data_IF_371392051077
#
_entry.id   IF_371392051077
#
_cell.length_a   1.000
_cell.length_b   1.000
_cell.length_c   1.000
_cell.angle_alpha   90.00
_cell.angle_beta   90.00
_cell.angle_gamma   90.00
#
_symmetry.space_group_name_H-M   'P 1'
#
loop_
_entity.id
_entity.type
_entity.pdbx_description
1 polymer ?
#
# COMPACT_ATOMS: atom_id res chain seq x y z
N UNK A 1 2.41 12.54 -32.48
CA UNK A 1 1.35 12.36 -31.62
C UNK A 1 1.92 11.62 -30.03
N UNK A 2 2.87 10.78 -30.16
CA UNK A 2 3.68 9.92 -29.13
C UNK A 2 4.00 11.14 -27.92
N UNK A 3 4.62 12.37 -28.27
CA UNK A 3 5.05 13.45 -27.41
C UNK A 3 3.90 14.14 -26.48
N UNK A 4 2.57 13.90 -27.03
CA UNK A 4 1.09 14.13 -26.20
C UNK A 4 1.24 13.56 -24.88
N UNK A 5 1.27 12.54 -25.05
CA UNK A 5 0.45 11.40 -24.63
C UNK A 5 1.63 11.33 -23.47
N UNK A 6 3.32 11.33 -23.60
CA UNK A 6 4.41 11.19 -22.68
C UNK A 6 4.44 12.21 -21.96
N UNK A 7 3.93 13.64 -22.62
CA UNK A 7 3.80 14.98 -21.81
C UNK A 7 2.46 14.77 -20.57
N UNK A 8 1.76 14.40 -20.92
CA UNK A 8 0.78 14.52 -20.03
C UNK A 8 0.87 13.34 -19.00
N UNK A 9 1.22 12.19 -19.23
CA UNK A 9 1.52 11.41 -18.45
C UNK A 9 2.60 11.87 -17.50
N UNK A 10 3.46 12.85 -17.87
CA UNK A 10 4.41 13.67 -16.66
C UNK A 10 3.81 14.10 -16.05
N UNK A 11 2.46 15.29 -16.28
CA UNK A 11 1.75 16.22 -16.11
C UNK A 11 0.80 15.54 -14.62
N UNK A 12 -0.12 14.01 -14.94
CA UNK A 12 -0.69 13.01 -14.12
C UNK A 12 0.42 12.54 -12.95
N UNK A 13 1.78 12.37 -13.42
CA UNK A 13 3.19 12.09 -12.10
C UNK A 13 2.73 13.58 -10.98
N UNK A 14 3.15 14.33 -11.99
CA UNK A 14 3.27 15.73 -11.15
C UNK A 14 1.87 16.16 -9.78
N UNK A 15 0.85 16.21 -10.61
CA UNK A 15 0.14 16.41 -10.69
C UNK A 15 -0.64 15.54 -8.96
N UNK A 16 -0.35 14.25 -8.93
CA UNK A 16 -0.51 12.97 -8.14
C UNK A 16 0.35 12.98 -7.08
N UNK A 17 1.86 13.77 -6.89
CA UNK A 17 3.13 13.59 -6.40
C UNK A 17 2.42 13.99 -4.51
N UNK A 18 2.99 12.48 -4.37
CA UNK A 18 2.62 12.62 -2.75
C UNK A 18 3.17 13.98 -1.91
N UNK A 19 3.58 14.31 -2.17
CA UNK A 19 4.61 15.74 -1.24
C UNK A 19 3.38 16.62 -1.32
N UNK A 20 2.70 16.71 -2.09
CA UNK A 20 1.33 17.41 -2.99
C UNK A 20 -0.05 17.68 -1.72
N UNK A 21 -0.02 16.58 -0.64
CA UNK A 21 -0.64 16.57 0.26
C UNK A 21 -0.61 17.15 1.70
N UNK A 22 -0.75 18.47 1.81
CA UNK A 22 -0.71 19.34 2.80
C UNK A 22 -0.44 18.89 4.40
N UNK A 23 -1.20 17.97 4.52
CA UNK A 23 -0.97 17.52 6.14
C UNK A 23 0.25 16.30 5.89
N UNK A 24 0.58 16.29 4.77
CA UNK A 24 1.95 15.05 5.18
C UNK A 24 2.70 14.71 5.89
N UNK A 25 2.88 16.26 6.44
CA UNK A 25 4.07 16.28 7.80
C UNK A 25 3.42 15.99 9.04
N UNK A 26 2.32 15.84 9.38
CA UNK A 26 1.76 16.07 10.50
C UNK A 26 1.35 13.65 10.51
N UNK A 27 1.10 13.27 9.65
CA UNK A 27 0.44 12.02 9.39
C UNK A 27 2.28 11.58 9.83
N UNK A 28 3.52 11.87 8.90
CA UNK A 28 4.67 11.37 9.34
C UNK A 28 5.25 11.80 10.56
N UNK A 29 5.15 12.65 11.31
CA UNK A 29 5.10 13.01 12.64
C UNK A 29 4.57 12.09 13.82
N UNK A 30 2.67 12.14 12.90
CA UNK A 30 2.04 11.17 13.98
C UNK A 30 2.49 9.58 14.44
N UNK A 31 2.99 8.99 12.68
CA UNK A 31 3.42 7.59 12.63
C UNK A 31 4.51 7.54 13.43
N UNK A 32 5.56 8.41 13.78
CA UNK A 32 7.29 8.36 14.45
C UNK A 32 6.42 8.39 15.74
N UNK A 33 5.40 8.99 16.26
CA UNK A 33 5.36 9.04 17.65
C UNK A 33 4.49 7.81 17.74
N UNK A 34 4.05 7.35 17.24
CA UNK A 34 3.19 5.52 17.36
C UNK A 34 4.56 4.76 17.55
N UNK A 35 4.94 5.25 16.33
CA UNK A 35 6.58 4.16 16.64
C UNK A 35 7.87 4.28 17.95
N UNK A 36 7.63 5.63 17.94
CA UNK A 36 8.23 6.01 19.54
C UNK A 36 7.87 5.24 20.76
N UNK A 37 6.29 5.40 20.66
CA UNK A 37 5.93 4.64 22.01
C UNK A 37 5.55 3.08 21.72
N UNK A 38 5.80 2.56 20.36
CA UNK A 38 6.12 1.16 20.63
C UNK A 38 6.95 0.73 20.98
N UNK A 39 8.23 1.42 20.44
CA UNK A 39 9.25 0.77 20.73
C UNK A 39 9.91 1.13 22.29
N UNK A 40 9.23 2.00 23.02
CA UNK A 40 9.57 2.64 24.07
C UNK A 40 9.28 1.39 25.19
N UNK A 41 7.21 1.31 25.29
CA UNK A 41 6.84 -0.17 25.95
C UNK A 41 7.38 -1.43 25.79
N UNK A 42 7.28 -1.96 24.44
CA UNK A 42 8.27 -2.61 24.04
C UNK A 42 9.73 -3.03 23.89
N UNK A 43 10.74 -2.24 24.69
CA UNK A 43 12.29 -2.17 24.69
C UNK A 43 13.22 -3.51 25.31
N UNK A 44 12.22 -4.27 25.75
CA UNK A 44 12.70 -5.43 26.42
C UNK A 44 11.81 -6.73 25.61
N UNK A 45 11.30 -6.65 24.63
CA UNK A 45 10.53 -7.82 23.58
C UNK A 45 10.67 -7.44 22.60
N UNK A 46 10.62 -6.10 21.93
CA UNK A 46 11.26 -6.15 20.47
C UNK A 46 12.61 -6.47 19.96
N UNK A 47 12.64 -6.96 18.90
CA UNK A 47 13.73 -8.07 17.96
C UNK A 47 14.50 -6.56 17.55
N UNK A 48 13.61 -5.52 16.92
CA UNK A 48 14.88 -4.60 16.24
C UNK A 48 13.30 -3.30 16.65
N UNK A 49 14.20 -2.16 15.93
CA UNK A 49 12.78 -1.28 16.30
C UNK A 49 11.82 -0.89 15.15
N UNK A 50 10.49 -0.49 15.54
CA UNK A 50 9.76 -0.35 14.04
C UNK A 50 10.27 0.11 13.31
N UNK A 51 10.18 -0.93 12.12
CA UNK A 51 10.05 -0.26 10.72
C UNK A 51 8.77 0.44 9.81
N UNK A 52 9.08 1.27 8.68
CA UNK A 52 8.21 1.70 7.85
C UNK A 52 7.74 0.93 7.12
N UNK A 53 6.79 0.75 6.45
CA UNK A 53 5.95 0.44 5.66
C UNK A 53 5.12 0.75 4.53
N UNK A 54 4.12 0.15 4.18
CA UNK A 54 2.93 0.85 2.95
C UNK A 54 3.69 1.44 1.91
N UNK A 55 2.81 1.95 1.29
CA UNK A 55 3.41 2.54 -0.68
C UNK A 55 3.65 3.86 -0.09
N UNK A 56 3.85 4.60 1.21
CA UNK A 56 5.04 5.35 1.73
C UNK A 56 6.47 5.12 1.29
N UNK A 57 6.53 4.54 2.21
CA UNK A 57 8.11 3.66 2.11
C UNK A 57 8.63 2.98 0.87
N UNK A 58 7.85 2.62 0.35
CA UNK A 58 7.81 1.97 -1.23
C UNK A 58 8.30 3.02 -2.17
N UNK A 59 8.14 4.41 -1.98
CA UNK A 59 8.20 5.12 -2.87
C UNK A 59 6.97 5.10 -4.04
N UNK A 60 5.77 4.12 -4.26
CA UNK A 60 4.77 4.25 -4.70
C UNK A 60 3.80 5.20 -4.39
N UNK A 61 3.44 5.56 -3.51
CA UNK A 61 2.87 6.29 -2.87
C UNK A 61 2.01 7.55 -3.51
N UNK A 62 0.73 7.61 -3.92
CA UNK A 62 0.22 9.24 -4.50
C UNK A 62 -0.99 10.12 -3.75
N UNK A 63 -0.98 11.41 -3.96
CA UNK A 63 -1.89 11.96 -3.24
C UNK A 63 -3.17 11.61 -2.73
N UNK A 64 -4.05 11.21 -3.72
CA UNK A 64 -5.18 10.63 -3.91
C UNK A 64 -5.07 9.36 -2.66
N UNK A 65 -3.85 8.35 -2.87
CA UNK A 65 -3.82 7.44 -2.43
C UNK A 65 -2.51 6.60 -1.88
N UNK A 66 -2.48 6.45 -0.47
CA UNK A 66 -0.88 6.30 0.01
C UNK A 66 -1.59 5.31 1.39
N UNK A 67 -0.73 4.15 2.10
CA UNK A 67 -0.64 3.95 2.88
C UNK A 67 0.41 4.34 4.15
N UNK A 68 0.58 5.00 5.16
CA UNK A 68 1.80 5.05 5.92
C UNK A 68 1.54 4.13 7.14
N UNK A 69 2.27 3.22 7.26
CA UNK A 69 2.05 1.93 7.76
C UNK A 69 3.61 1.79 8.33
N UNK A 70 3.25 1.11 9.82
CA UNK A 70 4.32 0.61 10.52
C UNK A 70 4.40 -0.72 10.98
N UNK A 71 5.49 -1.85 11.14
CA UNK A 71 6.00 -2.85 11.60
C UNK A 71 6.77 -2.64 12.72
N UNK A 72 6.38 -3.92 14.20
CA UNK A 72 7.16 -4.07 14.96
C UNK A 72 7.36 -5.25 15.36
N UNK A 73 8.80 -5.60 15.23
CA UNK A 73 9.39 -7.03 15.53
C UNK A 73 9.64 -7.09 16.36
N UNK A 74 9.45 -8.23 17.10
CA UNK A 74 9.20 -8.76 18.53
C UNK A 74 10.08 -10.25 18.35
N UNK A 75 10.74 -10.40 19.38
CA UNK A 75 11.45 -11.81 20.01
C UNK A 75 10.66 -12.91 19.79
N UNK A 76 11.41 -14.35 19.57
CA UNK A 76 10.29 -15.09 20.54
C UNK A 76 11.10 -15.52 21.95
N UNK A 77 9.93 -15.73 22.08
CA UNK A 77 10.14 -16.35 23.72
C UNK A 77 10.18 -18.39 23.59
N UNK A 78 10.61 -19.05 23.92
CA UNK A 78 10.81 -20.29 24.19
C UNK A 78 9.93 -20.96 25.82
N UNK A 79 8.98 -21.56 25.61
CA UNK A 79 8.16 -21.87 26.75
C UNK A 79 8.73 -22.63 27.44
N UNK A 80 9.86 -22.89 28.03
CA UNK A 80 11.28 -23.38 28.69
C UNK A 80 11.93 -21.92 29.61
N UNK A 81 11.98 -21.45 28.91
CA UNK A 81 13.10 -20.36 29.29
C UNK A 81 12.06 -18.87 29.28
N UNK A 82 11.98 -18.60 30.64
CA UNK A 82 11.42 -17.59 31.96
C UNK A 82 12.36 -16.35 31.48
N UNK A 83 13.98 -16.33 31.01
CA UNK A 83 14.89 -15.33 30.67
C UNK A 83 14.75 -14.54 29.48
N UNK A 84 13.81 -15.64 28.63
CA UNK A 84 14.18 -14.75 27.04
C UNK A 84 12.63 -13.95 27.20
N UNK A 85 13.31 -12.80 26.57
CA UNK A 85 12.29 -11.89 26.46
C UNK A 85 11.68 -12.38 25.11
N UNK A 86 10.80 -11.83 25.23
CA UNK A 86 9.62 -11.59 23.85
C UNK A 86 8.26 -12.22 24.04
N UNK A 87 7.87 -13.10 23.02
CA UNK A 87 6.04 -13.57 22.95
C UNK A 87 6.80 -15.27 22.41
N UNK A 88 5.45 -15.85 23.43
CA UNK A 88 5.60 -17.57 23.22
C UNK A 88 5.01 -17.64 21.76
N UNK A 89 3.87 -16.72 21.85
CA UNK A 89 2.71 -17.13 21.01
C UNK A 89 2.61 -16.05 19.96
N UNK A 90 2.15 -15.79 18.34
CA UNK A 90 1.65 -15.34 17.63
C UNK A 90 0.38 -14.28 18.51
N UNK A 91 -0.74 -14.80 18.54
CA UNK A 91 -1.94 -14.73 19.28
C UNK A 91 -1.64 -13.46 20.51
N UNK A 92 -0.84 -14.05 21.73
CA UNK A 92 -0.41 -13.12 22.72
C UNK A 92 -0.08 -12.26 22.17
N UNK A 93 1.14 -11.88 21.06
CA UNK A 93 2.19 -10.68 20.42
C UNK A 93 0.75 -10.10 20.32
N UNK A 94 0.02 -10.07 19.10
CA UNK A 94 -0.82 -9.57 18.59
C UNK A 94 -2.24 -8.96 19.60
N UNK A 95 -2.45 -9.60 20.48
CA UNK A 95 -3.53 -8.99 21.84
C UNK A 95 -3.19 -8.05 22.62
N UNK A 96 -1.56 -8.25 22.52
CA UNK A 96 -0.96 -7.38 23.56
C UNK A 96 -0.86 -6.31 22.60
N UNK A 97 -0.29 -6.33 21.51
CA UNK A 97 -0.18 -5.16 21.01
C UNK A 97 -1.42 -4.07 20.82
N UNK A 98 -2.45 -4.93 20.55
CA UNK A 98 -3.98 -4.24 20.47
C UNK A 98 -4.61 -3.51 22.02
N UNK A 99 -3.87 -4.37 22.94
CA UNK A 99 -4.14 -3.66 23.96
C UNK A 99 -3.61 -3.16 25.01
N UNK A 100 -2.32 -2.80 24.33
CA UNK A 100 -1.56 -1.29 24.68
C UNK A 100 -2.59 -0.17 23.83
N UNK A 101 -2.22 -0.68 22.45
CA UNK A 101 -2.86 0.61 21.40
C UNK A 101 -4.06 0.99 22.15
N UNK A 102 -4.90 0.16 22.15
CA UNK A 102 -6.44 0.23 22.26
C UNK A 102 -6.76 1.35 24.12
N UNK A 103 -5.89 0.70 24.83
CA UNK A 103 -6.13 1.29 26.63
C UNK A 103 -5.14 2.03 27.29
N UNK A 104 -3.91 1.81 26.49
CA UNK A 104 -2.99 2.85 27.22
C UNK A 104 -2.77 3.71 26.27
N UNK A 105 -2.22 3.73 25.16
CA UNK A 105 -1.37 5.12 24.06
C UNK A 105 -2.93 5.76 24.01
N UNK A 106 -4.05 5.16 23.80
CA UNK A 106 -5.18 6.42 23.33
C UNK A 106 -5.32 6.71 24.75
N UNK A 107 -4.85 6.94 26.25
CA UNK A 107 -4.93 7.98 27.38
C UNK A 107 -3.92 8.99 26.65
N UNK A 108 -3.14 9.03 26.36
CA UNK A 108 -1.70 9.88 26.45
C UNK A 108 -1.96 10.52 24.67
N UNK A 109 -2.72 10.50 23.95
CA UNK A 109 -2.97 10.72 22.40
C UNK A 109 -4.63 11.37 22.31
N UNK A 110 -4.51 12.68 22.21
CA UNK A 110 -6.08 13.22 22.23
C UNK A 110 -6.41 13.12 20.85
N UNK A 111 -5.39 12.77 20.01
CA UNK A 111 -5.68 12.53 18.19
C UNK A 111 -6.78 11.09 18.42
N UNK A 112 -6.88 10.47 19.16
CA UNK A 112 -7.60 9.01 19.08
C UNK A 112 -8.19 8.51 20.06
N UNK A 113 -9.19 7.78 19.91
CA UNK A 113 -9.81 7.32 20.96
C UNK A 113 -9.92 5.57 20.95
N UNK A 114 -10.47 4.92 21.88
CA UNK A 114 -10.38 3.66 21.74
C UNK A 114 -11.33 3.07 20.81
N UNK A 115 -12.24 3.35 20.64
CA UNK A 115 -13.37 2.70 19.22
C UNK A 115 -12.17 2.70 18.11
N UNK A 116 -11.43 3.96 18.41
CA UNK A 116 -10.50 4.41 16.69
C UNK A 116 -9.89 3.16 16.57
N UNK A 117 -9.44 2.33 17.55
CA UNK A 117 -8.70 1.04 17.26
C UNK A 117 -9.14 -0.51 16.64
N UNK A 118 -9.01 -1.33 16.28
CA UNK A 118 -9.45 -2.31 15.50
C UNK A 118 -8.52 -3.52 15.79
N UNK A 119 -8.87 -4.54 15.73
CA UNK A 119 -7.96 -5.87 14.90
C UNK A 119 -8.79 -5.37 13.57
N UNK A 120 -7.47 -5.89 12.62
CA UNK A 120 -7.80 -6.69 11.09
C UNK A 120 -7.34 -7.74 11.17
N UNK A 121 -6.76 -8.09 9.86
CA UNK A 121 -6.54 -9.68 9.68
C UNK A 121 -4.94 -9.67 10.22
N UNK A 122 -3.93 -9.18 10.08
CA UNK A 122 -2.69 -9.18 10.52
C UNK A 122 -2.02 -8.30 10.78
N UNK A 123 -3.04 -6.67 11.41
CA UNK A 123 -2.94 -5.86 11.45
C UNK A 123 -3.58 -5.10 12.50
N UNK A 124 -3.29 -3.59 13.51
CA UNK A 124 -4.11 -3.54 14.47
C UNK A 124 -3.70 -1.85 13.78
N UNK A 125 -5.60 -1.68 13.18
CA UNK A 125 -5.82 0.07 12.42
C UNK A 125 -6.06 0.78 13.75
N UNK A 126 -5.39 1.95 13.63
CA UNK A 126 -5.34 3.44 13.99
C UNK A 126 -6.29 4.41 13.37
N UNK A 127 -7.59 4.73 13.78
CA UNK A 127 -7.49 6.34 13.03
C UNK A 127 -7.66 7.53 14.05
N UNK A 128 -6.86 8.17 13.40
CA UNK A 128 -6.37 9.60 14.10
C UNK A 128 -7.79 10.78 13.48
N UNK A 129 -7.80 11.65 13.74
CA UNK A 129 -8.14 12.80 14.00
C UNK A 129 -7.11 13.74 14.30
N UNK A 130 -6.55 14.39 13.29
CA UNK A 130 -5.36 15.57 13.75
C UNK A 130 -6.02 16.78 13.42
N UNK A 131 -6.11 17.69 13.76
CA UNK A 131 -6.64 18.83 13.98
C UNK A 131 -7.95 18.94 12.73
N UNK A 132 -8.78 17.75 13.04
CA UNK A 132 -9.85 17.50 12.00
C UNK A 132 -9.79 16.95 10.81
N UNK A 133 -8.82 16.27 10.56
CA UNK A 133 -8.30 15.65 9.57
C UNK A 133 -8.37 14.28 10.02
N UNK A 134 -9.22 13.17 8.97
CA UNK A 134 -8.95 11.80 9.35
C UNK A 134 -7.16 11.29 8.93
N UNK A 135 -6.77 10.36 9.62
CA UNK A 135 -5.55 9.51 9.36
C UNK A 135 -5.66 8.33 9.84
N UNK A 136 -5.67 7.09 8.88
CA UNK A 136 -5.59 6.11 9.10
C UNK A 136 -3.98 5.31 8.89
N UNK A 137 -3.70 4.84 10.13
CA UNK A 137 -2.59 3.71 9.83
C UNK A 137 -2.61 2.37 10.41
N UNK A 138 -1.79 1.36 9.55
CA UNK A 138 -1.85 0.34 10.13
C UNK A 138 -0.67 0.14 11.29
N UNK A 139 -0.77 -0.91 11.97
CA UNK A 139 0.65 -1.39 12.84
C UNK A 139 0.74 -2.80 12.90
N UNK A 140 1.32 -3.19 12.16
CA UNK A 140 1.77 -4.36 12.03
C UNK A 140 2.99 -5.63 13.49
N UNK A 141 1.85 -6.23 14.15
CA UNK A 141 3.13 -6.85 15.03
C UNK A 141 3.31 -8.08 14.12
N UNK A 142 5.18 -8.52 14.53
CA UNK A 142 5.54 -9.46 13.61
C UNK A 142 6.26 -10.04 14.75
N UNK A 143 6.45 -11.44 14.77
CA UNK A 143 7.74 -12.34 15.23
C UNK A 143 9.17 -12.30 14.44
N UNK A 144 9.94 -11.64 14.49
CA UNK A 144 10.61 -11.51 13.75
C UNK A 144 11.15 -13.59 13.85
N UNK A 145 12.04 -14.20 12.92
CA UNK A 145 12.97 -15.56 12.58
C UNK A 145 14.24 -14.84 13.17
N UNK A 146 15.33 -14.91 13.43
CA UNK A 146 16.22 -14.72 14.30
C UNK A 146 17.64 -15.74 12.64
N UNK A 147 18.28 -15.16 12.73
CA UNK A 147 18.89 -15.77 11.75
C UNK A 147 20.08 -15.83 12.41
N UNK A 148 20.82 -17.25 12.24
CA UNK A 148 21.71 -17.69 13.13
C UNK A 148 21.24 -17.32 14.82
N UNK A 149 20.36 -17.49 15.73
CA UNK A 149 19.80 -16.65 16.61
C UNK A 149 20.61 -15.58 16.85
N UNK A 150 20.66 -14.83 15.86
CA UNK A 150 21.05 -13.24 16.35
C UNK A 150 19.54 -12.60 15.42
N UNK A 151 19.08 -11.54 16.43
CA UNK A 151 18.25 -10.65 15.85
C UNK A 151 19.48 -9.12 15.89
N UNK A 152 18.98 -9.29 14.36
CA UNK A 152 19.68 -7.66 14.15
C UNK A 152 18.70 -7.40 13.10
N UNK A 153 19.22 -5.72 12.45
CA UNK A 153 18.56 -4.52 11.50
C UNK A 153 18.16 -5.22 10.48
N UNK A 154 19.21 -6.36 10.00
CA UNK A 154 19.30 -6.71 8.30
C UNK A 154 18.48 -7.85 8.47
N UNK A 155 17.87 -8.54 9.46
CA UNK A 155 16.81 -9.37 9.01
C UNK A 155 15.39 -8.88 9.37
N UNK A 156 14.82 -9.12 8.38
CA UNK A 156 13.12 -8.75 8.63
C UNK A 156 11.66 -9.99 8.05
N UNK A 157 12.69 -11.08 8.22
CA UNK A 157 11.61 -12.66 8.21
C UNK A 157 10.66 -12.47 9.17
N UNK A 158 9.65 -12.19 8.73
CA UNK A 158 8.35 -12.30 10.52
C UNK A 158 7.77 -13.20 10.20
N UNK A 159 6.89 -13.98 11.32
CA UNK A 159 5.81 -14.47 11.47
C UNK A 159 4.70 -13.65 11.59
N UNK A 160 3.63 -13.64 11.25
CA UNK A 160 2.35 -12.41 11.38
C UNK A 160 1.04 -13.35 11.63
N UNK A 161 0.41 -13.21 12.81
CA UNK A 161 -0.18 -13.75 13.07
C UNK A 161 -1.61 -13.20 12.63
N UNK A 162 -2.41 -14.76 12.10
CA UNK A 162 -4.22 -14.38 11.35
C UNK A 162 -4.64 -14.14 12.41
N UNK A 163 -5.57 -13.05 12.57
CA UNK A 163 -6.74 -12.77 13.74
C UNK A 163 -8.05 -13.58 12.56
N UNK A 164 -8.76 -14.57 13.45
CA UNK A 164 -9.74 -15.39 13.12
C UNK A 164 -10.57 -14.50 12.93
N UNK A 165 -10.94 -13.77 13.43
CA UNK A 165 -12.25 -13.21 12.41
C UNK A 165 -12.39 -12.16 11.24
N UNK A 166 -10.97 -12.37 10.72
CA UNK A 166 -10.81 -11.72 9.63
C UNK A 166 -10.20 -12.89 8.39
N UNK A 167 -10.13 -14.16 8.60
CA UNK A 167 -9.66 -14.91 7.62
C UNK A 167 -10.32 -15.19 6.47
N UNK A 168 -9.71 -15.38 5.26
CA UNK A 168 -10.66 -15.71 3.96
C UNK A 168 -11.01 -17.48 3.68
N UNK A 169 -12.08 -17.05 3.31
CA UNK A 169 -12.57 -19.00 3.09
C UNK A 169 -11.77 -19.72 3.02
N UNK A 170 -10.50 -19.97 2.25
CA UNK A 170 -9.59 -21.04 2.39
C UNK A 170 -8.07 -20.73 3.08
N UNK A 171 -8.47 -19.57 3.98
CA UNK A 171 -7.30 -19.80 5.47
C UNK A 171 -8.10 -20.67 6.35
N UNK A 172 -9.61 -20.63 6.29
CA UNK A 172 -10.12 -20.88 7.53
C UNK A 172 -10.19 -22.73 6.96
N UNK A 173 -10.76 -23.13 5.82
CA UNK A 173 -10.53 -24.71 5.67
C UNK A 173 -9.03 -24.96 5.97
N UNK A 174 -8.00 -23.88 5.63
CA UNK A 174 -6.79 -24.86 5.72
C UNK A 174 -6.21 -24.57 6.60
N UNK A 175 -6.86 -24.81 7.95
CA UNK A 175 -6.95 -23.70 9.14
C UNK A 175 -5.17 -23.31 9.67
N UNK A 176 -5.20 -22.09 8.43
CA UNK A 176 -4.02 -21.21 8.50
C UNK A 176 -3.93 -20.01 10.09
N UNK A 177 -3.08 -19.93 10.67
CA UNK A 177 -3.30 -19.22 12.10
C UNK A 177 -2.03 -18.20 11.64
N UNK A 178 -0.48 -18.32 10.77
CA UNK A 178 0.07 -17.62 10.19
C UNK A 178 0.48 -17.28 9.01
N UNK A 179 0.95 -16.05 8.69
CA UNK A 179 1.73 -15.51 7.23
C UNK A 179 3.57 -15.69 7.77
N UNK A 180 3.69 -15.94 6.96
CA UNK A 180 5.30 -15.85 6.93
C UNK A 180 5.30 -14.55 5.91
N UNK A 181 6.55 -13.18 6.30
CA UNK A 181 6.56 -12.06 4.95
C UNK A 181 7.92 -11.44 5.57
N UNK A 182 8.45 -10.55 4.32
CA UNK A 182 9.93 -9.60 4.46
C UNK A 182 9.07 -8.89 4.52
N UNK A 183 9.43 -7.59 5.57
CA UNK A 183 8.75 -5.87 5.04
C UNK A 183 9.66 -5.46 4.20
N UNK A 184 11.59 -5.33 4.74
CA UNK A 184 11.89 -4.65 3.89
C UNK A 184 12.30 -5.44 2.29
N UNK A 185 12.08 -7.11 2.39
CA UNK A 185 11.71 -7.04 0.89
C UNK A 185 11.40 -6.15 -0.05
N UNK A 186 9.41 -6.29 0.52
CA UNK A 186 8.38 -5.39 0.33
C UNK A 186 8.90 -4.03 -0.01
N UNK A 187 9.27 -3.51 0.90
CA UNK A 187 9.90 -1.92 0.90
C UNK A 187 10.78 -1.81 -0.28
N UNK A 188 11.72 -2.96 -0.35
CA UNK A 188 12.77 -2.78 -1.06
C UNK A 188 12.32 -3.20 -2.68
N UNK A 189 11.33 -3.67 -3.31
CA UNK A 189 10.66 -4.25 -4.15
C UNK A 189 11.29 -3.95 -5.71
N UNK A 190 11.03 -2.35 -5.61
CA UNK A 190 11.01 -1.35 -6.40
C UNK A 190 12.18 -0.17 -5.77
N UNK A 191 12.65 -0.44 -5.24
CA UNK A 191 13.71 0.38 -4.18
C UNK A 191 15.38 0.81 -5.43
N UNK A 192 15.66 1.83 -5.79
CA UNK A 192 17.09 1.76 -6.03
C UNK A 192 17.36 3.05 -7.42
N UNK A 193 17.86 3.67 -7.89
CA UNK A 193 17.92 4.48 -9.13
C UNK A 193 17.88 3.53 -10.05
N UNK A 194 17.74 2.37 -10.60
CA UNK A 194 17.70 1.76 -11.43
C UNK A 194 15.96 1.64 -11.68
N UNK A 195 15.21 1.60 -10.53
CA UNK A 195 14.02 0.97 -10.51
C UNK A 195 13.00 2.47 -10.50
N UNK A 196 13.27 3.89 -10.87
CA UNK A 196 12.88 4.59 -11.58
C UNK A 196 11.45 4.63 -12.15
N UNK A 197 11.58 4.25 -13.18
CA UNK A 197 10.85 3.60 -14.19
C UNK A 197 9.76 3.11 -14.00
N UNK A 198 9.97 1.94 -13.32
CA UNK A 198 9.28 1.01 -12.43
C UNK A 198 8.22 1.92 -11.16
N UNK A 199 8.93 2.75 -10.70
CA UNK A 199 8.05 3.54 -9.63
C UNK A 199 6.89 4.35 -10.21
N UNK A 200 7.54 5.20 -11.41
CA UNK A 200 6.87 5.94 -11.91
C UNK A 200 5.65 5.26 -12.94
N UNK A 201 5.57 3.89 -13.62
CA UNK A 201 4.63 3.35 -14.04
C UNK A 201 3.43 2.72 -13.01
N UNK A 202 3.81 2.36 -11.81
CA UNK A 202 3.71 1.82 -10.54
C UNK A 202 2.50 2.63 -9.95
N UNK A 203 3.24 4.21 -10.13
CA UNK A 203 2.28 5.21 -9.53
C UNK A 203 0.75 5.67 -11.18
N UNK A 204 1.21 5.96 -12.36
CA UNK A 204 0.29 5.89 -13.26
C UNK A 204 -0.65 4.75 -12.88
N UNK A 205 -0.15 3.31 -13.09
CA UNK A 205 -1.09 2.58 -12.99
C UNK A 205 -2.32 2.33 -11.48
N UNK A 206 -1.63 2.76 -10.21
CA UNK A 206 -2.38 3.63 -8.78
C UNK A 206 -3.56 4.66 -9.90
N UNK A 207 -3.27 5.61 -10.45
CA UNK A 207 -4.45 6.70 -10.76
C UNK A 207 -5.11 5.98 -11.95
N UNK A 208 -4.75 5.13 -13.14
CA UNK A 208 -5.38 4.43 -14.32
C UNK A 208 -6.70 3.50 -13.25
N UNK A 209 -5.93 2.86 -11.93
CA UNK A 209 -7.24 2.04 -10.90
C UNK A 209 -8.05 2.88 -10.14
N UNK A 210 -7.47 3.70 -9.57
CA UNK A 210 -8.34 4.75 -9.12
C UNK A 210 -9.67 5.67 -9.99
N UNK A 211 -8.91 5.63 -11.30
CA UNK A 211 -10.17 6.04 -11.96
C UNK A 211 -11.03 5.78 -12.63
N UNK A 212 -10.71 3.97 -12.72
CA UNK A 212 -11.53 2.68 -13.57
C UNK A 212 -12.51 2.10 -12.15
N UNK A 213 -12.04 2.73 -11.39
CA UNK A 213 -13.46 2.52 -9.87
C UNK A 213 -13.98 3.24 -9.68
N UNK A 214 -14.02 4.40 -9.74
CA UNK A 214 -14.83 5.69 -9.79
C UNK A 214 -15.70 5.60 -10.94
N UNK A 215 -15.27 4.74 -12.24
CA UNK A 215 -16.46 4.96 -13.09
C UNK A 215 -16.84 3.87 -13.48
N UNK A 216 -16.43 2.60 -13.17
CA UNK A 216 -17.12 1.13 -13.30
C UNK A 216 -17.55 0.39 -11.95
N UNK A 217 -17.00 1.22 -10.95
CA UNK A 217 -17.24 0.47 -9.76
C UNK A 217 -16.38 -1.09 -9.66
N UNK A 218 -16.22 -1.71 -8.67
CA UNK A 218 -15.79 -2.87 -8.47
C UNK A 218 -14.70 -3.33 -7.59
N UNK A 219 -14.11 -4.70 -7.77
CA UNK A 219 -12.42 -4.91 -7.28
C UNK A 219 -11.64 -4.97 -8.29
N UNK A 220 -10.83 -4.12 -8.61
CA UNK A 220 -9.81 -4.52 -9.60
C UNK A 220 -8.63 -4.92 -8.64
N UNK A 221 -7.26 -4.76 -9.70
CA UNK A 221 -6.17 -5.29 -9.46
C UNK A 221 -5.97 -4.46 -7.67
N UNK A 222 -4.92 -5.47 -6.85
CA UNK A 222 -4.67 -5.05 -5.46
C UNK A 222 -3.28 -4.21 -6.01
N UNK A 223 -2.42 -3.04 -5.32
CA UNK A 223 -1.71 -2.37 -5.52
C UNK A 223 -0.65 -2.99 -5.79
N UNK A 224 0.07 -3.79 -4.46
CA UNK A 224 0.73 -5.06 -4.36
C UNK A 224 1.23 -5.86 -5.60
N UNK A 225 0.07 -6.34 -6.21
CA UNK A 225 0.00 -6.84 -7.50
C UNK A 225 0.93 -6.16 -8.95
N UNK A 226 0.70 -4.90 -8.79
CA UNK A 226 0.20 -4.11 -9.57
C UNK A 226 2.41 -3.59 -9.72
N UNK A 227 2.53 -3.88 -8.37
CA UNK A 227 4.14 -3.23 -8.09
C UNK A 227 4.19 -4.83 -8.33
N UNK A 228 4.30 -5.71 -8.21
CA UNK A 228 5.00 -7.10 -8.84
C UNK A 228 4.93 -7.71 -9.88
N UNK A 229 4.33 -7.32 -10.70
CA UNK A 229 3.88 -7.02 -12.40
C UNK A 229 4.61 -6.47 -13.01
N UNK A 230 4.86 -5.17 -12.31
CA UNK A 230 5.70 -3.99 -12.92
C UNK A 230 7.00 -4.75 -12.92
N UNK A 231 7.60 -4.79 -12.15
CA UNK A 231 8.72 -5.61 -12.09
C UNK A 231 9.29 -6.61 -12.33
N UNK A 232 8.45 -7.67 -12.95
CA UNK A 232 8.30 -8.99 -13.53
C UNK A 232 8.30 -8.19 -14.94
N UNK A 233 7.32 -7.65 -15.13
CA UNK A 233 7.47 -7.36 -16.86
C UNK A 233 8.56 -6.53 -17.26
N UNK A 234 9.47 -5.53 -16.41
CA UNK A 234 10.80 -4.77 -16.52
C UNK A 234 11.69 -5.66 -16.49
N UNK A 235 11.85 -6.50 -15.75
CA UNK A 235 12.84 -7.85 -15.77
C UNK A 235 12.77 -9.01 -16.66
N UNK A 236 11.53 -8.95 -17.39
CA UNK A 236 11.44 -10.21 -18.31
C UNK A 236 11.58 -9.50 -19.66
N UNK A 237 11.83 -8.32 -19.98
CA UNK A 237 11.76 -7.35 -21.41
C UNK A 237 13.56 -7.26 -21.46
N UNK A 238 13.20 -7.39 -22.74
CA UNK A 238 14.58 -7.53 -23.53
C UNK A 238 15.14 -6.53 -23.54
N UNK A 239 14.21 -5.57 -23.96
CA UNK A 239 14.40 -4.17 -24.20
C UNK A 239 13.48 -3.07 -23.36
N UNK A 240 13.76 -1.63 -22.97
CA UNK A 240 12.90 -1.30 -22.06
C UNK A 240 12.37 -0.30 -23.22
N UNK A 241 11.52 -0.29 -24.01
CA UNK A 241 10.61 0.87 -24.55
C UNK A 241 10.98 1.98 -24.52
N UNK A 242 10.86 3.01 -25.08
CA UNK A 242 11.38 4.73 -25.19
C UNK A 242 9.81 5.48 -25.14
N UNK A 243 9.54 6.09 -24.28
CA UNK A 243 8.22 6.57 -24.11
C UNK A 243 7.74 6.34 -22.33
N UNK A 244 7.36 7.02 -22.04
CA UNK A 244 5.85 6.65 -20.50
C UNK A 244 4.67 5.89 -21.07
N UNK A 245 4.22 6.46 -21.88
CA UNK A 245 3.21 5.56 -22.28
C UNK A 245 3.73 4.03 -22.81
N UNK A 246 4.70 4.05 -23.39
CA UNK A 246 4.76 2.39 -24.15
C UNK A 246 5.19 1.66 -22.99
N UNK A 247 6.15 2.41 -22.26
CA UNK A 247 6.59 1.77 -20.98
C UNK A 247 5.50 0.90 -20.00
N UNK A 248 4.12 1.86 -19.78
CA UNK A 248 2.87 2.31 -19.14
C UNK A 248 2.44 0.19 -20.01
N UNK A 249 2.43 1.02 -21.15
CA UNK A 249 1.65 0.00 -22.50
C UNK A 249 2.28 -1.58 -22.21
N UNK A 250 3.89 -1.90 -21.86
CA UNK A 250 4.47 -2.84 -21.59
C UNK A 250 4.26 -3.54 -20.32
N UNK A 251 3.70 -2.75 -19.30
CA UNK A 251 3.36 -3.29 -18.25
C UNK A 251 1.76 -4.11 -18.38
N UNK A 252 1.24 -3.19 -18.95
CA UNK A 252 -0.55 -3.84 -19.30
C UNK A 252 -0.51 -4.79 -20.01
N UNK A 253 -0.13 -5.28 -20.92
CA UNK A 253 0.41 -6.21 -21.92
C UNK A 253 0.69 -7.17 -20.90
N UNK A 254 1.77 -7.05 -20.16
CA UNK A 254 2.25 -8.26 -19.39
C UNK A 254 1.27 -8.86 -18.00
N UNK A 255 0.36 -7.63 -17.51
CA UNK A 255 -0.68 -8.41 -16.85
C UNK A 255 -1.48 -8.98 -17.38
N UNK A 256 -2.17 -8.51 -18.70
CA UNK A 256 -3.06 -9.06 -19.67
C UNK A 256 -2.65 -10.47 -19.80
N UNK A 257 -1.47 -10.60 -20.33
CA UNK A 257 -1.03 -12.13 -20.78
C UNK A 257 -1.25 -12.92 -19.17
N UNK A 258 -0.86 -12.74 -18.26
CA UNK A 258 -0.37 -13.81 -16.88
C UNK A 258 -1.57 -13.60 -15.63
N UNK A 259 -2.11 -12.44 -15.58
CA UNK A 259 -3.36 -12.09 -14.46
C UNK A 259 -3.51 -13.12 -14.23
N UNK A 260 -4.94 -13.99 -15.26
CA UNK A 260 -5.60 -15.43 -15.40
C UNK A 260 -4.49 -16.23 -15.48
N UNK A 261 -4.06 -16.82 -16.07
CA UNK A 261 -2.64 -17.90 -15.92
C UNK A 261 -1.53 -18.14 -15.48
N UNK A 262 -1.11 -17.36 -14.67
CA UNK A 262 -0.05 -17.16 -13.83
C UNK A 262 -0.43 -16.97 -12.46
N UNK A 263 0.41 -18.05 -11.63
CA UNK A 263 0.85 -17.34 -10.10
C UNK A 263 2.32 -16.66 -9.80
N UNK A 264 1.36 -15.73 -9.60
CA UNK A 264 2.10 -14.65 -9.16
C UNK A 264 2.16 -14.24 -7.28
N UNK A 265 3.57 -15.13 -7.54
CA UNK A 265 4.30 -15.40 -5.90
C UNK A 265 4.88 -14.24 -4.88
N UNK A 266 4.71 -14.29 -3.83
CA UNK A 266 5.38 -13.63 -2.90
C UNK A 266 6.66 -13.71 -2.72
N UNK A 267 7.48 -12.57 -3.34
CA UNK A 267 9.07 -12.37 -3.11
C UNK A 267 9.49 -12.91 -1.82
N UNK A 268 8.69 -12.55 -0.96
CA UNK A 268 9.10 -12.41 0.60
C UNK A 268 8.90 -14.49 0.85
N UNK A 269 8.06 -15.03 0.14
CA UNK A 269 7.99 -16.39 0.85
C UNK A 269 6.88 -17.07 -0.56
N UNK A 270 7.55 -18.02 -0.94
CA UNK A 270 7.52 -18.53 -2.64
C UNK A 270 5.79 -19.43 -1.78
N UNK A 271 5.60 -19.55 -0.47
CA UNK A 271 4.21 -20.84 -0.45
C UNK A 271 3.20 -19.66 -0.38
N UNK A 272 3.47 -17.88 -0.33
CA UNK A 272 2.11 -17.47 -0.64
C UNK A 272 2.37 -16.82 -1.76
N UNK A 273 1.06 -17.55 -2.73
CA UNK A 273 0.70 -17.14 -4.04
C UNK A 273 -0.41 -15.67 -3.93
N UNK A 274 0.42 -14.26 -4.45
CA UNK A 274 -0.39 -13.24 -4.20
C UNK A 274 -1.78 -13.09 -5.15
N UNK A 275 -2.10 -13.87 -6.15
CA UNK A 275 -2.43 -13.75 -7.30
C UNK A 275 -4.17 -14.46 -6.37
N UNK A 276 -3.97 -15.43 -5.64
CA UNK A 276 -5.24 -16.30 -5.08
C UNK A 276 -5.69 -14.89 -4.18
N UNK A 277 -5.21 -13.94 -3.84
CA UNK A 277 -6.54 -13.09 -3.16
C UNK A 277 -7.28 -11.95 -3.71
N UNK A 278 -6.92 -11.74 -5.32
CA UNK A 278 -8.17 -11.48 -6.13
C UNK A 278 -8.76 -12.88 -6.29
N UNK A 279 -10.25 -12.62 -6.74
CA UNK A 279 -11.38 -13.57 -7.45
C UNK A 279 -11.15 -13.08 -8.82
N UNK A 280 -11.32 -14.17 -9.36
CA UNK A 280 -11.28 -14.76 -11.19
C UNK A 280 -12.00 -13.30 -11.76
N UNK A 281 -13.20 -13.55 -11.18
CA UNK A 281 -14.59 -11.85 -12.14
C UNK A 281 -13.02 -10.73 -11.49
N UNK A 282 -12.59 -10.49 -10.63
CA UNK A 282 -11.66 -9.21 -10.50
C UNK A 282 -10.40 -9.14 -11.76
N UNK A 283 -10.09 -10.77 -11.58
CA UNK A 283 -8.96 -10.69 -12.66
C UNK A 283 -9.01 -10.43 -14.16
N UNK A 284 -10.37 -11.19 -14.45
CA UNK A 284 -10.92 -10.86 -16.30
C UNK A 284 -11.45 -9.56 -16.43
N UNK A 285 -12.17 -9.11 -15.10
CA UNK A 285 -12.24 -7.45 -15.28
C UNK A 285 -11.03 -6.39 -16.35
N UNK A 286 -9.94 -7.12 -14.85
CA UNK A 286 -8.90 -6.33 -14.53
C UNK A 286 -8.36 -6.22 -16.27
N UNK A 287 -8.31 -7.52 -16.75
CA UNK A 287 -7.94 -7.83 -17.94
C UNK A 287 -8.37 -6.98 -19.02
N UNK A 288 -9.57 -7.23 -19.23
CA UNK A 288 -11.19 -6.29 -20.27
C UNK A 288 -10.21 -4.84 -20.03
N UNK A 289 -10.34 -4.27 -18.68
CA UNK A 289 -10.29 -2.95 -18.46
C UNK A 289 -8.54 -2.12 -19.28
N UNK A 290 -7.73 -3.28 -18.65
CA UNK A 290 -6.54 -3.23 -19.79
C UNK A 290 -6.44 -3.05 -20.79
N UNK A 291 -6.93 -3.99 -21.58
CA UNK A 291 -7.19 -4.31 -22.72
C UNK A 291 -8.16 -2.94 -23.66
N UNK A 292 -9.07 -2.86 -23.20
CA UNK A 292 -9.80 -1.09 -23.34
C UNK A 292 -8.79 -0.10 -23.47
N UNK A 293 -8.07 0.18 -22.31
CA UNK A 293 -7.49 1.21 -22.14
C UNK A 293 -6.14 1.41 -23.48
N UNK A 294 -5.63 0.39 -23.75
CA UNK A 294 -4.50 0.49 -24.67
C UNK A 294 -5.41 0.39 -25.73
N UNK A 295 -5.76 -0.21 -26.33
CA UNK A 295 -7.08 0.05 -27.59
C UNK A 295 -7.36 1.60 -27.61
N UNK A 296 -8.22 1.58 -26.90
CA UNK A 296 -8.72 3.60 -27.19
C UNK A 296 -7.51 4.62 -26.88
N UNK A 297 -6.42 3.91 -26.49
CA UNK A 297 -5.52 5.42 -26.46
C UNK A 297 -4.37 5.18 -27.54
N UNK A 298 -4.23 3.75 -27.63
CA UNK A 298 -3.50 3.49 -29.57
C UNK A 298 -4.93 4.29 -30.70
N UNK A 299 -5.87 4.01 -30.88
CA UNK A 299 -6.68 4.35 -32.05
C UNK A 299 -7.07 6.03 -31.84
N UNK A 300 -7.08 6.90 -30.48
CA UNK A 300 -6.83 7.95 -30.11
C UNK A 300 -6.04 8.40 -28.83
N UNK A 301 -5.04 9.51 -29.38
CA UNK A 301 -4.03 9.79 -28.32
C UNK A 301 -4.79 10.34 -26.90
N UNK A 302 -6.11 11.38 -27.24
CA UNK A 302 -6.39 12.42 -26.43
C UNK A 302 -7.02 11.21 -25.36
N UNK A 303 -7.76 10.09 -25.73
CA UNK A 303 -8.49 9.32 -25.14
C UNK A 303 -7.26 8.98 -23.33
N UNK A 304 -6.14 9.45 -23.55
CA UNK A 304 -5.28 9.20 -22.36
C UNK A 304 -5.62 9.79 -21.40
N UNK A 305 -6.58 10.79 -21.34
CA UNK A 305 -6.63 11.84 -20.32
C UNK A 305 -7.91 11.16 -19.78
N UNK A 306 -9.19 10.45 -19.89
CA UNK A 306 -9.80 9.44 -19.72
C UNK A 306 -9.48 8.58 -18.51
N UNK A 307 -7.90 7.81 -19.07
CA UNK A 307 -8.03 6.96 -18.16
C UNK A 307 -6.98 7.08 -17.19
N UNK A 308 -6.14 8.43 -17.32
CA UNK A 308 -5.01 9.16 -16.55
C UNK A 308 -5.42 10.74 -16.34
N UNK A 309 -6.57 11.10 -15.56
CA UNK A 309 -6.84 12.05 -15.72
C UNK A 309 -5.84 12.84 -14.92
N UNK A 310 -5.89 14.15 -14.70
CA UNK A 310 -4.65 15.08 -13.41
C UNK A 310 -5.74 15.39 -12.54
N UNK A 311 -4.72 15.29 -11.41
CA UNK A 311 -5.75 16.38 -10.10
C UNK A 311 -6.07 17.66 -10.27
N UNK A 312 -7.05 17.88 -10.16
CA UNK A 312 -7.68 19.13 -10.56
C UNK A 312 -7.30 20.22 -9.40
N UNK A 313 -7.06 19.59 -8.29
CA UNK A 313 -6.81 19.99 -6.79
C UNK A 313 -5.42 20.60 -7.05
N UNK A 314 -4.67 20.22 -7.59
CA UNK A 314 -2.95 19.98 -8.06
C UNK A 314 -2.42 20.72 -9.53
N UNK A 315 -3.71 20.62 -10.36
CA UNK A 315 -3.00 21.21 -11.82
C UNK A 315 -3.20 22.66 -12.07
N UNK A 316 -2.09 23.31 -11.68
CA UNK A 316 -1.72 24.56 -11.88
C UNK A 316 -1.26 25.04 -12.79
N UNK A 317 -2.27 25.70 -13.50
CA UNK A 317 -2.49 26.01 -15.03
C UNK A 317 -1.34 26.93 -15.34
N UNK A 318 -0.50 26.59 -15.99
CA UNK A 318 0.62 27.66 -16.28
C UNK A 318 0.28 28.12 -17.82
N UNK A 319 -1.02 28.47 -17.60
CA UNK A 319 -2.25 29.49 -18.32
C UNK A 319 -2.88 30.78 -18.03
N UNK A 320 -1.26 31.46 -17.48
CA UNK A 320 -1.87 33.08 -17.79
C UNK A 320 -2.30 33.18 -19.11
N UNK A 321 -3.54 32.77 -19.67
CA UNK A 321 -4.39 34.03 -20.76
C UNK A 321 -5.86 33.08 -20.63
N UNK A 322 -6.65 33.92 -20.32
CA UNK A 322 -8.18 34.03 -20.54
C UNK A 322 -9.26 33.92 -19.50
N UNK A 323 -9.43 34.88 -18.84
CA UNK A 323 -11.31 34.56 -18.66
C UNK A 323 -12.35 33.68 -19.09
N UNK A 324 -12.77 32.73 -18.54
CA UNK A 324 -13.84 32.40 -18.29
C UNK A 324 -14.56 31.54 -17.16
N UNK A 325 -15.36 31.88 -16.31
CA UNK A 325 -15.76 31.30 -14.71
C UNK A 325 -16.76 30.08 -15.75
N UNK A 326 -16.64 28.59 -14.72
CA UNK A 326 -18.13 28.20 -14.58
C UNK A 326 -17.42 27.44 -13.24
N UNK A 327 -18.22 27.73 -12.06
CA UNK A 327 -18.61 27.86 -10.87
C UNK A 327 -18.84 25.85 -11.03
N UNK A 328 -18.35 25.03 -10.68
CA UNK A 328 -18.76 23.69 -10.64
C UNK A 328 -18.82 23.39 -8.88
N UNK A 329 -20.17 23.56 -8.37
CA UNK A 329 -19.77 23.13 -7.02
C UNK A 329 -19.84 21.87 -6.46
N UNK A 330 -18.32 21.88 -5.57
CA UNK A 330 -17.66 20.53 -5.21
C UNK A 330 -19.13 20.57 -3.71
N UNK A 331 -19.73 19.58 -4.20
CA UNK A 331 -20.48 18.73 -2.72
C UNK A 331 -19.61 18.38 -1.72
N UNK A 332 -19.70 19.32 -0.84
CA UNK A 332 -19.22 18.89 0.61
C UNK A 332 -20.04 17.97 1.21
N UNK A 333 -20.20 16.88 1.19
CA UNK A 333 -20.75 15.58 2.15
C UNK A 333 -20.73 15.62 3.98
N UNK A 334 -21.24 17.03 4.18
CA UNK A 334 -21.54 17.31 5.50
C UNK A 334 -22.48 16.49 5.70
N UNK A 335 -22.03 15.31 6.80
CA UNK A 335 -22.75 14.46 7.35
C UNK A 335 -23.03 14.81 8.53
N UNK A 336 -24.30 15.99 8.69
CA UNK A 336 -25.02 16.56 10.05
C UNK A 336 -25.54 15.49 10.67
N UNK A 337 -26.28 15.33 11.70
CA UNK A 337 -26.92 14.38 12.75
C UNK A 337 -28.21 14.94 12.65
N UNK A 338 -29.10 13.69 13.24
CA UNK A 338 -30.54 13.63 13.70
C UNK A 338 -31.40 12.91 12.77
N UNK A 339 -32.07 12.03 13.75
CA UNK A 339 -33.10 10.52 13.21
C UNK A 339 -32.97 9.62 13.81
#
# INVERSE_FOLDING_TARGET
>A
MAKNKDEHLKKVIDTHDINKVEHLSKFIAKKNKVKEALNNKYSDKKASNSIDSGSYAKNTAINTKFDIDCCIPFRKKSKDNNDEKGFETLSEMFDDVYKYLKNEYTKNDDDISKENVRKQKVSIGLKFDIDGVEFDMDVVPGRERPSNNDYNDNNTDLSLYINPSNKSKKEEENSKTRIKTNIKTHVGLLKGANRIHERKVTKLLKVWKTERKNQNGGKLIKSFMMELYTKEAFDNSVEIPIGLWEKVKLVMNYIIDNIETTNLVDPANSSNIISDSMSDTAKTQTKRDMKNTIKDVDDDSDKIKEYFPLNDEFDDDDDDDDDSKSVSTASILSTSKFG
#
